data_IF_892285076206
#
_entry.id   IF_892285076206
#
_cell.length_a   1.000
_cell.length_b   1.000
_cell.length_c   1.000
_cell.angle_alpha   90.00
_cell.angle_beta   90.00
_cell.angle_gamma   90.00
#
_symmetry.space_group_name_H-M   'P 1'
#
loop_
_entity.id
_entity.type
_entity.pdbx_description
1 polymer ?
#
# COMPACT_ATOMS: atom_id res chain seq x y z
N UNK A 1 18.14 -18.29 -82.42
CA UNK A 1 18.34 -19.29 -81.51
C UNK A 1 17.45 -18.76 -80.02
N UNK A 2 16.52 -18.91 -79.14
CA UNK A 2 15.79 -19.94 -78.96
C UNK A 2 16.30 -19.62 -77.90
N UNK A 3 15.98 -19.21 -76.36
CA UNK A 3 14.47 -20.34 -75.87
C UNK A 3 14.23 -19.25 -75.19
N UNK A 4 12.63 -19.36 -75.30
CA UNK A 4 11.68 -18.87 -74.71
C UNK A 4 11.18 -19.66 -73.23
N UNK A 5 11.66 -19.58 -72.38
CA UNK A 5 11.63 -20.53 -71.05
C UNK A 5 9.89 -20.67 -70.62
N UNK A 6 9.17 -21.25 -70.40
CA UNK A 6 7.79 -21.81 -70.16
C UNK A 6 7.67 -21.70 -68.69
N UNK A 7 7.60 -20.66 -67.90
CA UNK A 7 6.90 -21.19 -66.22
C UNK A 7 5.70 -22.06 -66.34
N UNK A 8 5.82 -23.33 -65.74
CA UNK A 8 4.52 -24.05 -65.45
C UNK A 8 3.90 -23.56 -63.99
N UNK A 9 2.87 -22.88 -63.83
CA UNK A 9 2.23 -22.32 -62.99
C UNK A 9 1.82 -23.97 -61.83
N UNK A 10 2.65 -24.11 -60.92
CA UNK A 10 2.56 -25.23 -60.31
C UNK A 10 1.14 -24.46 -59.24
N UNK A 11 0.19 -25.30 -59.78
CA UNK A 11 -1.17 -25.23 -58.87
C UNK A 11 -0.68 -25.38 -57.52
N UNK A 12 -1.21 -24.44 -56.57
CA UNK A 12 -0.74 -24.48 -55.16
C UNK A 12 -2.52 -25.23 -55.12
N UNK A 13 -2.61 -26.47 -54.70
CA UNK A 13 -3.77 -26.86 -54.11
C UNK A 13 -4.36 -26.60 -52.87
N UNK A 14 -4.11 -25.24 -52.34
CA UNK A 14 -5.03 -25.25 -51.12
C UNK A 14 -5.67 -25.22 -50.90
N UNK A 15 -6.09 -26.34 -49.58
CA UNK A 15 -8.07 -26.83 -49.54
C UNK A 15 -8.37 -27.80 -49.33
N UNK A 16 -7.00 -28.96 -48.39
CA UNK A 16 -7.88 -29.45 -47.62
C UNK A 16 -7.51 -29.55 -45.88
N UNK A 17 -9.05 -29.06 -45.78
CA UNK A 17 -8.45 -28.82 -44.07
C UNK A 17 -8.77 -30.27 -43.32
N UNK A 18 -7.42 -30.15 -42.78
CA UNK A 18 -7.16 -31.92 -42.06
C UNK A 18 -8.40 -32.26 -41.40
N UNK A 19 -8.64 -33.44 -41.66
CA UNK A 19 -9.41 -34.26 -40.95
C UNK A 19 -9.52 -34.24 -39.49
N UNK A 20 -10.52 -34.36 -38.84
CA UNK A 20 -10.89 -34.15 -37.45
C UNK A 20 -9.72 -34.89 -36.83
N UNK A 21 -9.43 -36.60 -37.60
CA UNK A 21 -8.47 -37.49 -37.02
C UNK A 21 -7.33 -36.88 -36.85
N UNK A 22 -6.63 -36.17 -38.06
CA UNK A 22 -5.30 -35.40 -37.68
C UNK A 22 -5.30 -34.13 -37.02
N UNK A 23 -6.26 -33.36 -36.77
CA UNK A 23 -5.85 -32.19 -36.24
C UNK A 23 -5.74 -32.67 -34.22
N UNK A 24 -6.32 -34.07 -33.96
CA UNK A 24 -6.55 -34.41 -32.78
C UNK A 24 -5.02 -35.41 -32.45
N UNK A 25 -4.74 -35.61 -33.37
CA UNK A 25 -3.04 -36.17 -33.40
C UNK A 25 -2.19 -35.22 -32.76
N UNK A 26 -2.15 -34.06 -33.37
CA UNK A 26 -1.08 -32.77 -32.42
C UNK A 26 -1.28 -32.04 -31.94
N UNK A 27 -2.10 -31.89 -31.13
CA UNK A 27 -2.79 -31.02 -30.15
C UNK A 27 -3.06 -32.03 -28.42
N UNK A 28 -2.33 -33.40 -28.74
CA UNK A 28 -2.66 -33.88 -27.22
C UNK A 28 -1.21 -33.28 -26.36
N UNK A 29 -1.60 -32.74 -25.30
CA UNK A 29 -0.63 -32.37 -24.78
C UNK A 29 -1.60 -32.93 -23.28
N UNK A 30 0.49 -34.11 -23.37
CA UNK A 30 0.51 -35.26 -22.33
C UNK A 30 -0.07 -34.75 -20.94
N UNK A 31 -0.70 -33.76 -20.52
CA UNK A 31 -1.43 -33.79 -19.14
C UNK A 31 -2.75 -34.48 -18.71
N UNK A 32 -3.44 -34.77 -19.63
CA UNK A 32 -4.53 -35.70 -19.52
C UNK A 32 -3.85 -37.39 -19.46
N UNK A 33 -2.42 -37.39 -19.16
CA UNK A 33 -1.71 -38.55 -18.80
C UNK A 33 -1.87 -38.99 -17.38
N UNK A 34 -1.81 -37.39 -16.67
CA UNK A 34 -1.81 -37.83 -14.92
C UNK A 34 -3.31 -38.48 -14.19
N UNK A 35 -3.55 -39.55 -14.44
CA UNK A 35 -5.23 -40.24 -13.47
C UNK A 35 -6.27 -40.39 -14.62
N UNK A 36 -6.44 -40.76 -15.70
CA UNK A 36 -7.63 -40.93 -16.29
C UNK A 36 -6.80 -42.72 -16.58
N UNK A 37 -6.83 -43.31 -15.68
CA UNK A 37 -6.86 -44.51 -16.16
C UNK A 37 -8.48 -45.75 -15.57
N UNK A 38 -9.37 -45.61 -16.67
CA UNK A 38 -10.49 -46.60 -16.47
C UNK A 38 -10.69 -47.30 -15.49
N UNK A 39 -9.35 -48.16 -15.37
CA UNK A 39 -9.58 -49.16 -14.43
C UNK A 39 -7.97 -49.23 -13.45
N UNK A 40 -8.21 -47.93 -12.39
CA UNK A 40 -7.62 -47.64 -10.83
C UNK A 40 -8.24 -47.98 -9.84
N UNK A 41 -8.20 -48.83 -9.10
CA UNK A 41 -9.15 -49.07 -7.76
C UNK A 41 -9.25 -48.46 -6.66
N UNK A 42 -8.39 -47.02 -6.59
CA UNK A 42 -8.09 -46.05 -5.73
C UNK A 42 -9.14 -44.64 -6.08
N UNK A 43 -9.93 -45.15 -6.90
CA UNK A 43 -11.12 -44.22 -7.32
C UNK A 43 -11.91 -44.66 -6.61
N UNK A 44 -12.55 -44.55 -5.09
CA UNK A 44 -13.50 -44.99 -4.74
C UNK A 44 -14.69 -43.77 -4.52
N UNK A 45 -15.66 -44.28 -5.14
CA UNK A 45 -16.44 -43.20 -6.19
C UNK A 45 -17.02 -42.04 -5.13
N UNK A 46 -16.27 -42.23 -4.05
CA UNK A 46 -16.70 -41.05 -2.53
C UNK A 46 -15.84 -40.21 -2.61
N UNK A 47 -14.26 -40.41 -3.25
CA UNK A 47 -13.54 -38.99 -2.93
C UNK A 47 -13.63 -37.95 -4.44
N UNK A 48 -13.92 -37.02 -3.90
CA UNK A 48 -14.24 -35.76 -4.79
C UNK A 48 -12.82 -35.79 -5.83
N UNK A 49 -12.52 -35.52 -7.08
CA UNK A 49 -11.97 -34.89 -7.77
C UNK A 49 -11.46 -33.59 -6.94
N UNK A 50 -10.24 -33.01 -7.78
CA UNK A 50 -9.21 -31.83 -7.35
C UNK A 50 -10.20 -30.69 -8.21
N UNK A 51 -10.87 -30.45 -9.13
CA UNK A 51 -11.37 -29.48 -10.01
C UNK A 51 -12.52 -29.55 -8.89
N UNK A 52 -13.55 -30.93 -8.58
CA UNK A 52 -14.81 -30.44 -7.94
C UNK A 52 -14.84 -30.01 -6.90
N UNK A 53 -13.37 -30.17 -6.12
CA UNK A 53 -13.29 -29.36 -4.30
C UNK A 53 -13.09 -27.65 -4.68
N UNK A 54 -12.29 -27.66 -5.69
CA UNK A 54 -11.92 -26.07 -6.03
C UNK A 54 -13.24 -25.36 -6.43
N UNK A 55 -14.15 -26.04 -7.41
CA UNK A 55 -15.54 -25.41 -7.82
C UNK A 55 -16.17 -25.10 -6.37
N UNK A 56 -16.04 -26.53 -5.42
CA UNK A 56 -17.13 -26.23 -4.46
C UNK A 56 -16.69 -25.48 -3.43
N UNK A 57 -15.02 -24.97 -3.23
CA UNK A 57 -14.80 -24.00 -2.15
C UNK A 57 -14.80 -22.37 -2.49
N UNK A 58 -14.26 -22.24 -4.28
CA UNK A 58 -15.18 -21.47 -4.70
C UNK A 58 -16.80 -20.96 -4.20
N UNK A 59 -17.65 -21.84 -4.28
CA UNK A 59 -19.23 -21.84 -3.87
C UNK A 59 -19.21 -21.30 -2.77
N UNK A 60 -18.59 -22.34 -1.73
CA UNK A 60 -18.82 -21.93 -0.33
C UNK A 60 -18.38 -20.44 -0.22
N UNK A 61 -17.26 -19.79 -0.68
CA UNK A 61 -16.98 -18.33 -0.33
C UNK A 61 -17.97 -17.48 -1.18
N UNK A 62 -18.38 -17.76 -2.56
CA UNK A 62 -19.70 -17.09 -2.53
C UNK A 62 -20.58 -16.77 -1.63
N UNK A 63 -21.32 -18.09 -1.55
CA UNK A 63 -22.42 -18.48 -0.79
C UNK A 63 -21.91 -17.34 0.78
N UNK A 64 -20.37 -17.30 1.57
CA UNK A 64 -20.49 -16.91 2.46
C UNK A 64 -20.52 -15.40 2.74
N UNK A 65 -19.92 -14.77 1.39
CA UNK A 65 -20.31 -13.42 1.26
C UNK A 65 -21.26 -12.88 0.83
N UNK A 66 -22.29 -13.79 -0.02
CA UNK A 66 -23.73 -13.31 0.29
C UNK A 66 -24.29 -13.07 0.99
N UNK A 67 -24.15 -14.09 1.91
CA UNK A 67 -24.73 -14.18 3.85
C UNK A 67 -24.51 -13.13 4.46
N UNK A 68 -23.09 -12.62 4.30
CA UNK A 68 -22.61 -11.63 4.82
C UNK A 68 -23.26 -10.15 4.47
N UNK A 69 -23.54 -10.23 3.73
CA UNK A 69 -23.91 -8.76 2.77
C UNK A 69 -25.56 -8.87 3.04
N UNK A 70 -25.83 -10.30 3.50
CA UNK A 70 -27.70 -9.89 3.64
C UNK A 70 -27.72 -9.71 5.09
N UNK A 71 -26.81 -10.51 5.97
CA UNK A 71 -27.01 -9.83 7.57
C UNK A 71 -26.64 -8.35 7.64
N UNK A 72 -25.87 -8.14 6.90
CA UNK A 72 -25.21 -6.21 7.04
C UNK A 72 -26.27 -5.54 6.24
N UNK A 73 -27.05 -5.84 5.34
CA UNK A 73 -28.37 -5.26 5.03
C UNK A 73 -29.61 -5.78 6.55
N UNK A 74 -29.62 -6.06 6.52
CA UNK A 74 -30.66 -6.82 7.95
C UNK A 74 -30.37 -6.19 9.29
N UNK A 75 -29.35 -5.91 9.44
CA UNK A 75 -28.57 -5.08 10.52
C UNK A 75 -28.84 -3.36 10.18
N UNK A 76 -28.52 -3.36 8.77
CA UNK A 76 -29.09 -1.92 8.54
C UNK A 76 -30.61 -1.51 8.42
N UNK A 77 -31.35 -2.32 7.98
CA UNK A 77 -32.63 -2.08 7.93
C UNK A 77 -33.37 -2.18 9.50
N UNK A 78 -33.06 -2.98 10.35
CA UNK A 78 -32.84 -2.88 12.27
C UNK A 78 -32.56 -2.09 12.92
N UNK A 79 -31.37 -0.67 12.27
CA UNK A 79 -30.71 0.13 12.45
C UNK A 79 -29.69 -0.01 13.34
N UNK A 80 -29.19 -1.64 13.87
CA UNK A 80 -27.96 -2.24 14.88
C UNK A 80 -27.25 -1.53 14.38
N UNK A 81 -26.44 -1.48 13.22
CA UNK A 81 -25.50 -1.13 12.50
C UNK A 81 -25.15 0.13 13.07
N UNK A 82 -25.98 1.08 12.76
CA UNK A 82 -25.28 2.42 12.80
C UNK A 82 -25.37 2.70 14.67
N UNK A 83 -26.16 1.79 15.62
CA UNK A 83 -25.66 1.89 17.09
C UNK A 83 -24.02 1.37 17.27
N UNK A 84 -23.73 0.49 16.64
CA UNK A 84 -22.36 -0.23 16.71
C UNK A 84 -21.14 0.45 16.92
N UNK A 85 -21.58 1.56 15.28
CA UNK A 85 -20.34 2.28 14.76
C UNK A 85 -20.34 3.49 15.59
N UNK A 86 -21.57 4.10 15.98
CA UNK A 86 -21.86 5.34 16.94
C UNK A 86 -21.46 4.99 17.79
N UNK A 87 -21.61 3.97 19.00
CA UNK A 87 -20.79 3.66 20.11
C UNK A 87 -19.12 3.37 19.62
N UNK A 88 -18.73 2.60 18.87
CA UNK A 88 -17.11 3.22 18.70
C UNK A 88 -16.62 4.46 18.22
N UNK A 89 -17.26 5.37 17.45
CA UNK A 89 -16.56 6.67 16.82
C UNK A 89 -17.19 7.19 18.46
N UNK A 90 -17.82 7.28 19.24
CA UNK A 90 -18.42 7.90 20.41
C UNK A 90 -16.93 7.36 21.37
N UNK A 91 -16.18 6.57 21.26
CA UNK A 91 -15.71 5.72 22.40
C UNK A 91 -13.91 6.06 21.57
N UNK A 92 -14.11 6.53 20.57
CA UNK A 92 -13.07 7.10 19.45
C UNK A 92 -12.46 8.92 19.58
N UNK A 93 -13.44 9.61 19.78
CA UNK A 93 -13.71 10.81 20.16
C UNK A 93 -13.77 10.94 22.07
N UNK A 94 -13.94 10.33 22.50
CA UNK A 94 -14.14 10.10 24.18
C UNK A 94 -12.70 9.75 24.34
N UNK A 95 -11.90 9.14 23.69
CA UNK A 95 -10.52 8.87 23.81
C UNK A 95 -9.63 9.51 23.71
N UNK A 96 -9.24 10.73 25.00
CA UNK A 96 -8.70 11.41 25.34
C UNK A 96 -7.32 11.41 24.37
N UNK A 97 -6.89 12.21 23.65
CA UNK A 97 -6.48 12.49 22.39
C UNK A 97 -4.90 13.07 23.10
N UNK A 98 -4.11 11.68 23.96
CA UNK A 98 -2.69 12.21 24.82
C UNK A 98 -2.07 13.29 24.09
N UNK A 99 -1.78 14.14 24.56
CA UNK A 99 -1.38 15.52 24.16
C UNK A 99 -0.02 14.82 24.01
N UNK A 100 0.69 14.57 23.00
CA UNK A 100 2.21 14.41 22.70
C UNK A 100 3.07 15.39 23.01
N UNK A 101 2.23 16.76 23.07
CA UNK A 101 3.67 17.29 23.83
C UNK A 101 3.28 18.13 24.66
N UNK A 102 3.69 18.08 26.12
CA UNK A 102 3.14 18.86 27.38
C UNK A 102 3.71 20.06 26.85
N UNK A 103 2.31 21.28 27.02
CA UNK A 103 3.30 22.65 26.77
C UNK A 103 4.08 23.04 28.18
N UNK A 104 5.20 23.89 27.45
CA UNK A 104 5.95 24.46 28.83
C UNK A 104 5.47 26.12 28.67
N UNK A 105 5.97 26.28 29.48
CA UNK A 105 6.30 28.34 29.74
C UNK A 105 7.12 28.46 28.82
N UNK A 106 7.00 29.66 28.06
CA UNK A 106 8.01 30.33 27.15
C UNK A 106 9.78 30.32 27.95
N UNK A 107 10.76 30.22 27.43
CA UNK A 107 11.95 30.75 28.53
C UNK A 107 12.50 31.62 28.53
N UNK A 108 11.85 32.43 28.23
CA UNK A 108 12.45 33.91 28.55
C UNK A 108 11.27 34.83 28.91
N UNK A 109 11.53 35.27 29.99
CA UNK A 109 10.55 36.69 30.41
C UNK A 109 10.77 38.14 29.65
N UNK A 110 10.11 39.07 29.72
CA UNK A 110 10.33 40.61 29.18
C UNK A 110 10.62 41.01 29.82
N UNK A 111 11.28 40.87 31.36
CA UNK A 111 11.67 41.50 32.31
C UNK A 111 13.35 40.99 31.63
N UNK A 112 13.47 39.85 31.98
CA UNK A 112 14.64 39.40 31.82
C UNK A 112 15.61 39.33 30.79
N UNK A 113 15.31 40.09 29.83
CA UNK A 113 15.85 40.39 28.63
C UNK A 113 16.58 41.72 28.52
N UNK A 114 17.67 41.07 28.84
CA UNK A 114 18.65 42.34 28.55
C UNK A 114 19.04 42.90 26.78
N UNK A 115 18.68 44.68 26.84
CA UNK A 115 18.39 44.74 25.41
C UNK A 115 19.97 45.88 25.24
N UNK A 116 21.01 45.52 24.74
CA UNK A 116 22.53 46.27 24.51
C UNK A 116 22.14 47.33 24.06
N UNK A 117 23.16 48.46 24.69
CA UNK A 117 23.01 49.93 24.05
C UNK A 117 23.91 49.70 22.82
N UNK A 118 23.34 50.40 21.72
CA UNK A 118 23.55 50.37 20.44
C UNK A 118 24.74 51.68 20.44
N UNK A 119 25.96 50.56 19.35
CA UNK A 119 27.43 51.88 19.35
C UNK A 119 27.25 52.99 18.76
N UNK A 120 25.98 53.03 17.29
CA UNK A 120 26.00 53.90 16.44
C UNK A 120 25.52 55.18 16.90
N UNK A 121 25.29 56.42 16.87
CA UNK A 121 24.93 57.63 17.33
C UNK A 121 23.16 57.63 16.96
N UNK A 122 22.73 57.21 17.77
CA UNK A 122 20.92 56.83 17.61
C UNK A 122 20.41 58.63 18.05
N UNK A 123 21.05 59.26 18.50
CA UNK A 123 20.49 60.56 19.04
C UNK A 123 20.42 61.54 17.67
N UNK A 124 20.98 61.44 16.30
CA UNK A 124 20.94 61.61 15.12
C UNK A 124 19.90 61.61 14.22
N UNK A 125 18.56 62.19 14.18
CA UNK A 125 17.47 61.88 12.83
C UNK A 125 18.43 61.89 11.43
N UNK A 126 19.46 62.75 11.12
CA UNK A 126 19.83 62.60 9.64
C UNK A 126 20.68 61.54 9.38
N UNK A 127 21.09 60.60 10.66
CA UNK A 127 21.91 59.15 10.50
C UNK A 127 21.21 58.22 10.50
N UNK A 128 19.57 58.01 10.77
CA UNK A 128 18.66 57.04 10.78
C UNK A 128 18.89 55.86 9.73
N UNK A 129 19.34 55.04 9.56
CA UNK A 129 19.30 54.16 8.24
C UNK A 129 17.82 53.29 8.84
N UNK A 130 16.99 52.46 7.31
CA UNK A 130 16.37 51.92 7.64
C UNK A 130 17.09 50.50 8.34
N UNK A 131 18.15 50.29 8.34
CA UNK A 131 18.64 48.70 9.20
C UNK A 131 18.83 49.18 10.81
N UNK A 132 18.95 50.57 10.96
CA UNK A 132 18.66 50.88 12.42
C UNK A 132 17.50 50.55 13.38
N UNK A 133 16.57 50.39 12.85
CA UNK A 133 14.84 50.07 12.96
C UNK A 133 14.38 48.70 13.64
N UNK A 134 15.40 47.64 13.10
CA UNK A 134 15.82 46.53 13.49
C UNK A 134 16.37 46.49 15.09
N UNK A 135 15.21 45.79 15.67
CA UNK A 135 15.82 45.77 17.32
C UNK A 135 16.05 46.79 18.57
N UNK A 136 15.19 48.05 17.74
CA UNK A 136 15.16 49.13 18.01
C UNK A 136 13.77 48.72 19.61
N UNK A 137 12.73 47.93 19.05
CA UNK A 137 11.33 47.83 19.85
C UNK A 137 11.48 46.98 21.19
N UNK A 138 11.77 47.21 22.31
CA UNK A 138 11.86 46.42 23.23
C UNK A 138 10.07 45.65 23.11
N UNK A 139 10.43 44.10 23.31
CA UNK A 139 9.18 43.22 23.31
C UNK A 139 8.44 43.46 24.89
N UNK A 140 7.17 43.83 24.40
CA UNK A 140 6.39 43.77 25.86
C UNK A 140 5.88 42.32 26.47
N UNK A 141 5.51 42.00 27.43
CA UNK A 141 4.72 40.96 27.70
C UNK A 141 3.72 40.48 27.02
N UNK A 142 3.01 41.03 26.03
CA UNK A 142 1.95 40.53 25.32
C UNK A 142 1.90 39.65 24.34
N UNK A 143 3.95 40.26 23.70
CA UNK A 143 4.33 39.81 22.27
C UNK A 143 5.00 38.50 22.72
N UNK A 144 4.78 37.73 24.15
CA UNK A 144 5.32 36.06 24.04
C UNK A 144 3.83 35.55 24.35
N UNK A 145 4.20 34.24 23.64
CA UNK A 145 3.57 33.27 23.78
C UNK A 145 3.42 33.18 25.48
N UNK A 146 1.97 32.55 26.03
CA UNK A 146 1.90 31.98 27.14
C UNK A 146 2.01 29.98 27.21
N UNK A 147 1.89 29.89 25.69
CA UNK A 147 2.74 28.38 25.75
C UNK A 147 3.32 28.15 24.74
N UNK A 148 4.68 27.30 25.30
CA UNK A 148 5.43 26.87 23.64
C UNK A 148 5.53 25.58 23.95
N UNK A 149 5.36 25.01 22.42
CA UNK A 149 5.89 23.50 22.33
C UNK A 149 7.11 23.05 21.88
N UNK A 150 7.88 22.89 22.37
CA UNK A 150 9.75 22.71 21.98
C UNK A 150 9.61 20.92 21.54
N UNK A 151 9.75 21.23 20.36
CA UNK A 151 10.13 19.97 19.46
C UNK A 151 11.66 19.14 20.07
N UNK A 152 11.29 18.03 20.93
CA UNK A 152 12.27 17.24 21.03
C UNK A 152 13.17 16.51 20.02
N UNK A 153 13.84 16.85 19.19
CA UNK A 153 14.95 15.86 18.58
C UNK A 153 15.42 14.97 19.15
N UNK A 154 16.01 14.82 20.23
CA UNK A 154 16.75 13.63 20.78
C UNK A 154 16.26 12.06 19.62
N UNK A 155 15.39 11.80 19.71
CA UNK A 155 15.27 10.56 18.72
C UNK A 155 15.55 10.91 17.69
N UNK A 156 15.46 11.78 16.33
CA UNK A 156 15.53 12.04 15.40
C UNK A 156 17.63 12.12 15.34
N UNK A 157 17.83 12.60 16.21
CA UNK A 157 19.36 13.24 16.39
C UNK A 157 20.31 12.02 16.21
N UNK A 158 20.07 10.44 16.59
CA UNK A 158 20.46 9.35 16.62
C UNK A 158 20.42 8.96 15.43
N UNK A 159 19.37 9.34 14.19
CA UNK A 159 19.71 8.69 13.40
C UNK A 159 21.01 9.57 12.25
N UNK A 160 21.95 9.07 11.71
CA UNK A 160 23.18 9.34 10.91
C UNK A 160 22.85 9.94 9.95
N UNK A 161 21.84 10.40 9.52
CA UNK A 161 21.10 11.75 8.50
C UNK A 161 21.92 10.80 7.25
N UNK A 162 21.20 11.45 6.17
CA UNK A 162 21.60 11.28 4.80
C UNK A 162 20.40 10.32 4.16
N UNK A 163 21.51 9.65 2.90
CA UNK A 163 20.64 8.62 2.11
C UNK A 163 21.41 7.34 2.60
N UNK A 164 20.67 6.52 2.90
CA UNK A 164 21.04 5.14 3.56
C UNK A 164 21.46 4.52 2.25
N UNK A 165 22.54 3.30 1.82
CA UNK A 165 22.59 2.69 0.88
C UNK A 165 22.44 1.69 1.08
N UNK A 166 21.39 0.47 0.97
CA UNK A 166 21.21 -0.71 1.05
C UNK A 166 22.28 -1.75 0.38
N UNK A 167 23.02 -1.91 1.38
CA UNK A 167 24.44 -3.01 0.99
C UNK A 167 23.54 -4.81 1.01
N UNK A 168 22.41 -5.00 1.74
CA UNK A 168 21.76 -6.54 2.16
C UNK A 168 21.74 -7.14 0.75
N UNK A 169 22.66 -8.36 0.64
CA UNK A 169 21.85 -9.12 0.46
C UNK A 169 20.33 -9.64 0.44
N UNK A 170 20.01 -10.09 -0.76
CA UNK A 170 18.13 -10.69 -0.33
C UNK A 170 18.41 -12.15 -0.39
N UNK A 171 18.20 -12.64 0.57
CA UNK A 171 17.83 -13.77 1.46
C UNK A 171 16.77 -14.54 1.91
N UNK A 172 15.46 -14.10 1.39
CA UNK A 172 14.48 -13.89 1.62
C UNK A 172 14.15 -15.35 0.65
N UNK A 173 13.67 -16.30 1.11
CA UNK A 173 12.86 -17.28 0.50
C UNK A 173 11.77 -16.91 0.03
N UNK A 174 11.61 -17.44 -1.50
CA UNK A 174 10.49 -17.09 -2.22
C UNK A 174 9.14 -18.06 -1.88
N UNK A 175 8.17 -18.25 -0.63
CA UNK A 175 7.35 -19.10 -0.52
C UNK A 175 6.18 -18.99 -1.95
N UNK A 176 5.87 -20.01 -2.24
CA UNK A 176 4.81 -19.98 -3.34
C UNK A 176 3.64 -19.82 -2.98
N UNK A 177 2.53 -18.87 -3.47
CA UNK A 177 1.24 -18.42 -3.32
C UNK A 177 0.28 -19.53 -3.38
N UNK A 178 0.78 -20.57 -3.51
CA UNK A 178 -0.70 -21.70 -3.73
C UNK A 178 -0.25 -22.50 -2.83
N UNK A 179 0.82 -23.39 -2.16
CA UNK A 179 0.78 -24.35 -0.90
C UNK A 179 2.35 -24.16 -0.60
N UNK A 180 2.13 -24.33 0.71
CA UNK A 180 3.76 -24.37 1.76
C UNK A 180 4.20 -25.83 1.35
N UNK A 181 3.91 -26.84 0.53
CA UNK A 181 4.61 -27.97 0.32
C UNK A 181 5.56 -28.11 -0.50
N UNK A 182 5.20 -26.86 -1.22
CA UNK A 182 6.45 -26.70 -2.48
C UNK A 182 7.23 -25.36 -2.05
N UNK A 183 7.55 -25.15 -1.37
CA UNK A 183 8.62 -24.21 -0.36
C UNK A 183 9.55 -25.07 0.25
N UNK A 184 10.56 -25.14 -0.48
CA UNK A 184 12.11 -25.86 -0.10
C UNK A 184 13.24 -24.60 0.94
#
# INVERSE_FOLDING_TARGET
>A
FKIIIFMESSKYTGDIAPTQEEAEAFFRTSNGGYGGSKENPTFAKDVPVYGEIGERDLALNHTNKTFKHKILAEMREKGALDVEIYDRVKADKSAVKKQDVIPKPFPSDAEQMFYPEPVLNKGNLLYQTSNNKYGMKKPSSLDFPKKYFPKNNQFTSGFLGGTFTDTGLNTHLNPSKIHKNFDA
#
